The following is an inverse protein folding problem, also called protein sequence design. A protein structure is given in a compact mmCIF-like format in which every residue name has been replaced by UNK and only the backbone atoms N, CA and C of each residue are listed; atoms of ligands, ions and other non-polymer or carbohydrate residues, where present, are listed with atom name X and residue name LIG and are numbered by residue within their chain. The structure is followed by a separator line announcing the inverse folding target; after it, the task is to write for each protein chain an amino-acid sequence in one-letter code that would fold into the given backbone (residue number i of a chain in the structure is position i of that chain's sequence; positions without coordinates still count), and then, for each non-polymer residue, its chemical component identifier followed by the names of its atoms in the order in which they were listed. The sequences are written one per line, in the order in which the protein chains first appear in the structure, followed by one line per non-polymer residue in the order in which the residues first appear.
data_IF_291435294168
#
_entry.id   IF_291435294168
#
_cell.length_a   1.000
_cell.length_b   1.000
_cell.length_c   1.000
_cell.angle_alpha   90.00
_cell.angle_beta   90.00
_cell.angle_gamma   90.00
#
_symmetry.space_group_name_H-M   'P 1'
#
loop_
_entity.id
_entity.type
_entity.pdbx_description
1 polymer ?
#
# COMPACT_ATOMS: atom_id res chain seq x y z
N UNK A 1 -44.82 -15.88 -36.47
CA UNK A 1 -44.62 -16.35 -35.36
C UNK A 1 -44.44 -15.36 -34.40
N UNK A 2 -44.48 -14.54 -33.60
CA UNK A 2 -43.77 -14.10 -32.62
C UNK A 2 -43.32 -14.24 -31.25
N UNK A 3 -42.05 -13.87 -30.99
CA UNK A 3 -41.87 -13.72 -30.08
C UNK A 3 -42.33 -13.35 -28.35
N UNK A 4 -42.10 -13.90 -27.23
CA UNK A 4 -42.91 -12.97 -26.02
C UNK A 4 -41.74 -12.02 -25.83
N UNK A 5 -42.85 -10.48 -25.88
CA UNK A 5 -41.66 -9.31 -25.54
C UNK A 5 -42.34 -8.60 -23.55
N UNK A 6 -41.78 -9.70 -22.99
CA UNK A 6 -41.50 -9.34 -21.26
C UNK A 6 -40.51 -9.71 -20.35
N UNK A 7 -39.41 -9.15 -21.21
CA UNK A 7 -38.65 -8.86 -19.54
C UNK A 7 -38.08 -6.94 -19.15
N UNK A 8 -38.60 -6.20 -18.53
CA UNK A 8 -37.89 -5.08 -18.10
C UNK A 8 -36.91 -5.00 -18.36
N UNK A 9 -36.24 -4.06 -19.35
CA UNK A 9 -34.32 -3.61 -18.70
C UNK A 9 -33.84 -3.43 -18.18
N UNK A 10 -33.28 -4.51 -17.24
CA UNK A 10 -31.84 -4.08 -16.31
C UNK A 10 -31.29 -2.96 -16.22
N UNK A 11 -31.51 -2.26 -17.17
CA UNK A 11 -30.54 -1.23 -17.46
C UNK A 11 -31.38 -0.03 -16.47
N UNK A 12 -32.09 0.23 -16.10
CA UNK A 12 -33.31 1.02 -15.47
C UNK A 12 -32.70 0.80 -13.97
N UNK A 13 -32.69 -0.01 -13.51
CA UNK A 13 -32.34 -0.37 -11.65
C UNK A 13 -30.43 0.32 -11.20
N UNK A 14 -29.75 0.52 -12.43
CA UNK A 14 -28.57 1.08 -11.87
C UNK A 14 -28.68 2.57 -12.06
N UNK A 15 -29.87 3.50 -12.08
CA UNK A 15 -29.44 5.25 -12.27
C UNK A 15 -30.44 5.44 -11.62
N UNK A 16 -30.82 4.33 -10.16
CA UNK A 16 -32.01 4.89 -8.96
C UNK A 16 -31.44 4.80 -8.41
N UNK A 17 -29.58 5.25 -7.82
CA UNK A 17 -29.24 5.53 -6.58
C UNK A 17 -28.53 6.64 -6.62
N UNK A 18 -29.25 7.97 -7.19
CA UNK A 18 -27.90 9.20 -6.56
C UNK A 18 -29.17 10.06 -5.66
N UNK A 19 -28.46 10.11 -4.14
CA UNK A 19 -28.95 10.97 -3.26
C UNK A 19 -28.76 12.55 -3.85
N UNK A 20 -29.72 13.42 -4.06
CA UNK A 20 -29.30 14.60 -4.97
C UNK A 20 -29.31 15.53 -2.98
N UNK A 21 -28.11 15.63 -2.99
CA UNK A 21 -27.54 17.20 -2.59
C UNK A 21 -26.40 17.67 -1.84
N UNK A 22 -25.05 17.71 -2.88
CA UNK A 22 -23.64 18.26 -2.47
C UNK A 22 -22.89 18.54 -3.73
N UNK A 23 -22.80 20.10 -4.04
CA UNK A 23 -22.08 20.61 -4.95
C UNK A 23 -20.57 19.86 -4.69
N UNK A 24 -19.96 19.81 -5.79
CA UNK A 24 -18.64 19.83 -6.22
C UNK A 24 -17.68 18.91 -6.75
N UNK A 25 -17.56 19.47 -8.13
CA UNK A 25 -16.23 19.14 -8.51
C UNK A 25 -16.08 17.56 -9.69
N UNK A 26 -16.78 17.25 -10.99
CA UNK A 26 -16.04 16.46 -12.07
C UNK A 26 -14.32 16.15 -12.00
N UNK A 27 -13.69 14.98 -11.89
CA UNK A 27 -12.34 14.44 -12.54
C UNK A 27 -12.43 13.58 -13.80
N UNK A 28 -12.65 13.87 -14.56
CA UNK A 28 -12.08 12.80 -15.43
C UNK A 28 -11.00 12.75 -15.90
N UNK A 29 -10.07 11.83 -15.45
CA UNK A 29 -9.22 11.59 -16.22
C UNK A 29 -9.19 10.48 -17.30
N UNK A 30 -8.81 10.71 -18.66
CA UNK A 30 -8.81 9.62 -19.76
C UNK A 30 -7.55 8.43 -19.65
N UNK A 31 -7.68 7.77 -19.43
CA UNK A 31 -7.00 6.30 -19.34
C UNK A 31 -5.91 6.69 -20.98
N UNK A 32 -4.59 6.97 -20.74
CA UNK A 32 -3.26 6.91 -21.74
C UNK A 32 -3.14 5.52 -21.71
N UNK A 33 -3.36 4.79 -23.11
CA UNK A 33 -3.11 3.64 -23.77
C UNK A 33 -1.58 3.88 -24.17
N UNK A 34 -0.66 3.05 -23.61
CA UNK A 34 0.82 2.77 -23.93
C UNK A 34 0.17 1.41 -24.55
N UNK A 35 0.09 1.80 -26.26
CA UNK A 35 -0.09 1.01 -27.77
C UNK A 35 -0.07 1.84 -28.45
N UNK A 36 1.41 2.58 -28.92
CA UNK A 36 1.67 2.78 -30.42
C UNK A 36 3.52 3.14 -30.07
N UNK A 37 4.44 2.47 -30.58
CA UNK A 37 5.89 3.19 -30.84
C UNK A 37 6.71 2.10 -30.98
N UNK A 38 6.94 1.18 -30.90
CA UNK A 38 7.54 -0.11 -31.49
C UNK A 38 7.81 0.34 -33.70
N UNK A 39 8.99 1.34 -33.49
CA UNK A 39 9.20 2.08 -34.54
C UNK A 39 11.07 2.01 -34.63
N UNK A 40 11.14 0.70 -34.78
CA UNK A 40 13.17 0.31 -35.12
C UNK A 40 13.40 1.36 -36.41
N UNK A 41 14.50 2.00 -36.29
CA UNK A 41 15.14 3.01 -37.09
C UNK A 41 15.31 4.17 -36.83
N UNK A 42 16.71 4.95 -36.18
CA UNK A 42 17.44 5.06 -37.04
C UNK A 42 18.44 5.62 -36.19
N UNK A 43 19.73 5.24 -36.36
CA UNK A 43 21.33 6.27 -35.72
C UNK A 43 20.70 7.96 -35.74
N UNK A 44 21.04 8.12 -34.68
CA UNK A 44 21.90 9.26 -34.37
C UNK A 44 21.53 9.80 -32.61
N UNK A 45 22.78 10.15 -32.19
CA UNK A 45 23.08 10.30 -30.71
C UNK A 45 22.10 12.00 -30.09
N UNK A 46 21.28 11.97 -29.14
CA UNK A 46 21.07 13.20 -28.83
C UNK A 46 22.13 13.82 -27.57
N UNK A 47 22.62 14.59 -28.29
CA UNK A 47 23.57 15.77 -27.73
C UNK A 47 22.61 16.46 -25.94
N UNK A 48 23.10 16.45 -25.43
CA UNK A 48 23.04 17.60 -24.10
C UNK A 48 22.06 18.67 -24.79
N UNK A 49 20.80 18.79 -24.23
CA UNK A 49 20.00 20.04 -23.80
C UNK A 49 19.98 20.65 -22.47
N UNK A 50 21.45 21.37 -21.81
CA UNK A 50 20.87 22.35 -20.89
C UNK A 50 20.16 23.08 -20.98
N UNK A 51 18.54 23.31 -20.75
CA UNK A 51 17.83 23.97 -20.56
C UNK A 51 17.41 24.34 -19.39
N UNK A 52 18.05 26.01 -18.94
CA UNK A 52 17.86 26.40 -17.83
C UNK A 52 17.00 27.44 -18.69
N UNK A 53 15.80 28.13 -17.72
CA UNK A 53 14.79 29.54 -18.48
C UNK A 53 15.54 30.28 -18.07
N UNK A 54 15.21 30.70 -18.87
CA UNK A 54 15.77 32.77 -18.98
C UNK A 54 14.98 33.68 -17.99
N UNK A 55 15.52 34.11 -17.16
CA UNK A 55 15.33 35.15 -15.70
C UNK A 55 14.74 35.76 -15.89
N UNK A 56 13.55 36.17 -16.42
CA UNK A 56 13.22 38.28 -16.34
C UNK A 56 13.75 38.78 -14.60
N UNK A 57 14.65 39.27 -15.22
CA UNK A 57 14.75 39.97 -13.82
C UNK A 57 14.02 41.24 -13.52
N UNK A 58 13.32 41.33 -12.67
CA UNK A 58 12.62 42.13 -11.78
C UNK A 58 13.59 42.36 -10.58
N UNK A 59 13.85 43.60 -11.27
CA UNK A 59 14.52 44.56 -9.64
C UNK A 59 13.54 44.82 -9.16
N UNK A 60 13.68 44.46 -7.15
CA UNK A 60 12.86 44.84 -6.68
C UNK A 60 13.35 44.36 -4.85
N UNK A 61 13.91 44.72 -4.18
CA UNK A 61 13.98 43.97 -2.93
C UNK A 61 14.06 42.77 -2.21
N UNK A 62 15.73 42.64 -2.23
CA UNK A 62 15.85 41.22 -1.38
C UNK A 62 15.37 39.57 -1.72
N UNK A 63 15.37 39.39 -3.10
CA UNK A 63 15.34 38.39 -3.54
C UNK A 63 15.63 36.87 -2.59
N UNK A 64 14.29 36.44 -2.46
CA UNK A 64 14.16 35.14 -1.31
C UNK A 64 14.37 34.42 -2.59
N UNK A 65 15.37 33.67 -2.86
CA UNK A 65 16.15 32.88 -3.69
C UNK A 65 14.71 31.84 -3.78
N UNK A 66 14.32 31.85 -5.34
CA UNK A 66 13.46 30.87 -6.38
C UNK A 66 14.02 29.32 -6.21
N UNK A 67 15.15 29.29 -5.15
CA UNK A 67 16.03 27.97 -5.37
C UNK A 67 14.90 27.36 -4.30
N UNK A 68 14.79 25.41 -4.66
CA UNK A 68 13.94 24.72 -3.78
C UNK A 68 14.62 24.50 -2.75
N UNK A 69 14.18 24.67 -1.76
CA UNK A 69 14.19 24.61 -0.13
C UNK A 69 14.58 23.34 0.64
N UNK A 70 15.30 22.64 1.08
CA UNK A 70 14.93 21.05 1.32
C UNK A 70 15.57 21.12 3.26
N UNK A 71 15.28 20.42 3.61
CA UNK A 71 14.78 20.58 5.34
C UNK A 71 15.02 18.50 5.67
N UNK A 72 15.04 18.70 6.99
CA UNK A 72 14.64 17.48 7.38
C UNK A 72 13.84 17.71 8.22
N UNK A 73 12.68 16.21 8.59
CA UNK A 73 11.95 16.38 9.81
C UNK A 73 11.88 15.48 10.58
N UNK A 74 12.21 15.55 11.81
CA UNK A 74 12.41 14.21 12.93
C UNK A 74 11.13 14.36 13.34
N UNK A 75 10.92 13.19 13.67
CA UNK A 75 9.66 12.56 14.06
C UNK A 75 9.95 12.16 15.81
N UNK A 76 9.38 12.94 16.60
CA UNK A 76 10.07 12.58 17.93
C UNK A 76 8.39 12.05 18.53
N UNK A 77 8.21 10.59 19.40
CA UNK A 77 7.39 10.46 20.17
C UNK A 77 7.58 10.64 21.78
N UNK A 78 8.64 10.99 22.17
CA UNK A 78 8.56 10.97 23.51
C UNK A 78 10.01 11.77 23.83
N UNK A 79 10.09 12.62 24.86
CA UNK A 79 11.44 13.07 25.43
C UNK A 79 13.24 12.35 25.51
N UNK A 80 12.86 10.94 24.93
CA UNK A 80 13.80 10.28 24.87
C UNK A 80 14.43 9.69 23.17
N UNK A 81 13.05 9.75 22.74
CA UNK A 81 13.20 9.15 21.45
C UNK A 81 13.99 9.80 20.03
N UNK A 82 14.49 10.33 20.20
CA UNK A 82 14.98 10.73 19.17
C UNK A 82 15.63 9.73 18.43
N UNK A 83 16.15 8.25 18.42
CA UNK A 83 16.96 7.74 18.02
C UNK A 83 16.55 6.80 16.88
N UNK A 84 14.78 6.44 16.80
CA UNK A 84 14.27 5.35 16.49
C UNK A 84 13.56 5.74 15.24
N UNK A 85 13.19 7.07 15.07
CA UNK A 85 12.68 7.37 13.74
C UNK A 85 13.57 7.64 12.39
N UNK A 86 13.07 6.72 11.34
CA UNK A 86 14.26 7.69 10.40
C UNK A 86 13.49 8.98 10.03
N UNK A 87 14.55 9.97 9.70
CA UNK A 87 14.05 11.36 9.63
C UNK A 87 13.59 11.11 8.33
N UNK A 88 12.44 12.23 7.91
CA UNK A 88 11.86 12.68 6.49
C UNK A 88 12.29 14.38 5.70
N UNK A 89 12.41 14.17 4.91
CA UNK A 89 13.10 15.02 4.06
C UNK A 89 11.68 16.01 3.40
N UNK A 90 11.59 17.11 3.92
CA UNK A 90 10.36 18.02 3.69
C UNK A 90 10.98 18.66 2.27
N UNK A 91 10.67 19.20 0.77
CA UNK A 91 10.81 19.73 0.32
C UNK A 91 9.96 20.77 -0.07
N UNK A 92 10.46 22.32 -0.23
CA UNK A 92 9.36 22.98 0.15
C UNK A 92 9.95 24.26 -1.96
N UNK A 93 8.93 24.83 -2.22
CA UNK A 93 9.08 25.29 -3.59
C UNK A 93 10.02 26.71 -2.87
N UNK A 94 10.15 27.20 -2.02
CA UNK A 94 11.54 28.28 -1.77
C UNK A 94 11.25 28.35 -0.36
N UNK A 95 12.19 29.02 0.35
CA UNK A 95 12.25 28.92 1.57
C UNK A 95 11.47 30.13 2.00
N UNK A 96 11.09 31.11 1.59
CA UNK A 96 9.66 31.71 1.85
C UNK A 96 8.62 31.14 2.68
N UNK A 97 8.14 29.56 1.76
CA UNK A 97 7.34 28.95 2.13
C UNK A 97 7.63 28.08 3.35
N UNK A 98 9.07 27.47 3.38
CA UNK A 98 9.17 26.51 4.37
C UNK A 98 9.34 27.83 5.79
N UNK A 99 9.40 28.94 5.63
CA UNK A 99 8.79 29.90 6.75
C UNK A 99 7.68 30.22 6.95
N UNK A 100 6.52 29.98 6.09
CA UNK A 100 5.45 30.35 6.14
C UNK A 100 4.71 29.36 6.41
N UNK A 101 5.09 27.78 6.16
CA UNK A 101 4.75 26.58 6.71
C UNK A 101 5.13 26.32 8.32
N UNK A 102 6.26 26.57 8.82
CA UNK A 102 6.80 26.46 9.84
C UNK A 102 6.24 27.25 10.70
N UNK A 103 5.82 28.61 10.55
CA UNK A 103 4.54 29.41 11.21
C UNK A 103 3.37 28.97 11.36
N UNK A 104 2.95 28.48 10.46
CA UNK A 104 1.34 27.55 11.14
C UNK A 104 1.88 26.54 12.14
N UNK A 105 2.74 25.68 11.72
CA UNK A 105 3.09 24.38 12.57
C UNK A 105 3.11 25.04 14.02
N UNK A 106 4.29 26.12 14.13
CA UNK A 106 4.16 26.99 15.06
C UNK A 106 3.04 26.88 16.03
N UNK A 107 1.96 27.45 15.15
CA UNK A 107 0.54 28.31 16.08
C UNK A 107 -0.30 27.26 16.47
N UNK A 108 -0.13 25.71 15.29
CA UNK A 108 -1.02 24.52 16.23
C UNK A 108 -0.31 23.93 16.95
N UNK A 109 0.96 23.77 16.73
CA UNK A 109 1.48 22.55 17.20
C UNK A 109 2.81 22.70 18.40
N UNK A 110 2.93 23.84 19.31
CA UNK A 110 3.76 24.66 19.90
C UNK A 110 4.92 23.75 20.67
N UNK A 111 4.00 22.55 20.85
CA UNK A 111 5.44 21.39 21.05
C UNK A 111 6.82 21.23 20.22
N UNK A 112 6.99 21.94 18.70
CA UNK A 112 7.58 21.32 17.71
C UNK A 112 8.77 22.53 18.37
N UNK A 113 9.74 22.56 17.89
CA UNK A 113 10.65 23.19 17.49
C UNK A 113 11.89 23.07 16.51
N UNK A 114 12.50 23.70 16.12
CA UNK A 114 13.21 24.14 15.12
C UNK A 114 14.56 24.33 15.22
N UNK A 115 15.89 24.08 15.30
CA UNK A 115 17.04 23.24 15.90
C UNK A 115 17.99 24.10 15.15
N UNK A 116 17.49 24.40 13.83
CA UNK A 116 18.04 24.81 11.98
C UNK A 116 17.20 25.56 11.50
N UNK A 117 17.68 25.95 10.04
CA UNK A 117 17.70 26.24 8.90
C UNK A 117 16.85 24.76 8.24
N UNK A 118 17.94 24.03 7.99
CA UNK A 118 16.63 22.86 7.49
C UNK A 118 16.33 21.53 8.18
N UNK A 119 16.27 22.06 9.97
CA UNK A 119 16.32 21.15 10.67
C UNK A 119 14.83 21.54 11.43
N UNK A 120 13.55 20.50 11.44
CA UNK A 120 12.41 20.64 12.41
C UNK A 120 12.64 19.38 13.14
N UNK A 121 11.64 19.57 14.32
CA UNK A 121 11.41 18.79 14.94
C UNK A 121 9.93 18.64 15.29
N UNK A 122 9.57 17.47 15.20
CA UNK A 122 7.64 17.61 14.57
C UNK A 122 7.59 16.60 16.15
N UNK A 123 6.66 17.08 17.45
CA UNK A 123 6.43 16.42 18.25
C UNK A 123 4.69 16.11 18.12
N UNK A 124 4.60 15.12 17.96
CA UNK A 124 3.05 13.85 18.31
C UNK A 124 3.18 12.82 17.06
N UNK A 125 2.20 11.91 17.46
CA UNK A 125 2.10 10.59 17.36
C UNK A 125 1.68 10.80 15.76
N UNK A 126 1.28 11.30 15.27
CA UNK A 126 0.62 11.86 13.51
C UNK A 126 0.96 12.72 13.09
N UNK A 127 2.02 13.99 13.47
CA UNK A 127 1.98 15.32 12.93
C UNK A 127 1.56 15.48 11.36
N UNK A 128 2.66 14.35 10.60
CA UNK A 128 2.25 14.03 9.16
C UNK A 128 1.65 14.30 8.61
N UNK A 129 0.10 12.85 8.68
CA UNK A 129 -1.19 13.17 8.16
C UNK A 129 -2.27 13.54 8.47
N UNK A 130 -1.92 14.25 10.06
CA UNK A 130 -2.35 15.79 10.20
C UNK A 130 -1.90 16.73 9.78
N UNK A 131 -1.04 17.71 9.21
CA UNK A 131 -0.40 18.02 8.65
C UNK A 131 -0.98 18.68 7.34
N UNK A 132 -1.36 17.74 6.09
CA UNK A 132 -1.44 17.52 5.11
C UNK A 132 -3.05 17.53 4.82
N UNK A 133 -3.93 16.62 6.06
CA UNK A 133 -5.54 17.07 6.34
C UNK A 133 -5.78 18.56 7.04
N UNK A 134 -5.05 19.26 6.96
CA UNK A 134 -5.61 20.30 7.95
C UNK A 134 -5.89 21.70 7.23
N UNK A 135 -6.90 21.89 7.08
CA UNK A 135 -7.48 22.84 5.97
C UNK A 135 -6.26 24.43 6.14
N UNK A 136 -6.10 24.82 7.17
CA UNK A 136 -5.01 26.02 7.21
C UNK A 136 -3.76 25.61 6.25
N UNK A 137 -3.59 24.60 5.92
CA UNK A 137 -2.48 24.09 5.18
C UNK A 137 -2.74 24.42 3.51
N UNK A 138 -4.01 24.29 3.44
CA UNK A 138 -4.37 23.99 2.00
C UNK A 138 -4.12 25.04 1.06
N UNK A 139 -3.20 26.12 1.40
CA UNK A 139 -2.72 27.04 0.44
C UNK A 139 -1.41 26.83 0.34
N UNK A 140 -0.58 26.10 1.06
CA UNK A 140 0.84 25.65 1.05
C UNK A 140 0.66 23.76 0.68
N UNK A 141 -0.33 23.27 0.06
CA UNK A 141 -0.34 21.87 0.00
C UNK A 141 -0.05 21.88 -1.66
N UNK A 142 0.57 22.72 -2.59
CA UNK A 142 0.92 22.26 -4.11
C UNK A 142 2.05 22.59 -3.79
N UNK A 143 2.95 23.38 -2.59
CA UNK A 143 4.14 24.36 -2.38
C UNK A 143 5.34 23.29 -1.49
N UNK A 144 4.97 22.56 -1.29
CA UNK A 144 5.60 21.40 0.13
C UNK A 144 4.97 20.28 -0.62
N UNK A 145 6.49 19.16 -0.06
CA UNK A 145 5.79 17.54 -0.08
C UNK A 145 7.17 16.82 0.82
N UNK A 146 6.83 16.25 1.40
CA UNK A 146 7.34 15.12 2.03
C UNK A 146 7.77 13.52 1.31
N UNK A 147 9.13 13.55 1.82
CA UNK A 147 9.75 12.13 1.13
C UNK A 147 10.11 11.03 2.50
N UNK A 148 9.60 10.42 3.03
CA UNK A 148 10.30 9.38 3.81
C UNK A 148 11.97 9.25 3.53
N UNK A 149 12.74 9.06 4.68
CA UNK A 149 14.24 9.06 4.29
C UNK A 149 14.13 7.70 4.34
N UNK A 150 14.54 6.95 2.93
CA UNK A 150 15.17 5.97 3.13
C UNK A 150 16.34 5.40 3.32
N UNK A 151 16.51 4.71 3.45
CA UNK A 151 18.16 4.43 3.81
C UNK A 151 19.34 4.20 2.73
N UNK A 152 18.80 4.92 1.45
CA UNK A 152 19.86 5.31 0.61
C UNK A 152 19.07 7.14 0.31
N UNK A 153 18.59 7.61 0.99
CA UNK A 153 18.27 8.98 1.07
C UNK A 153 19.42 10.00 0.71
N UNK A 154 19.13 11.08 -0.75
CA UNK A 154 20.16 11.75 -0.69
C UNK A 154 20.89 12.89 0.22
N UNK A 155 22.26 12.75 0.14
CA UNK A 155 22.44 14.16 1.61
C UNK A 155 21.81 15.55 0.70
N UNK A 156 20.97 16.19 1.63
CA UNK A 156 20.83 17.68 0.99
C UNK A 156 21.51 18.60 0.75
N UNK A 157 21.38 19.23 -0.18
CA UNK A 157 22.53 20.56 0.25
C UNK A 157 22.39 21.42 1.41
N UNK A 158 23.12 21.83 1.46
CA UNK A 158 23.29 22.55 3.06
C UNK A 158 22.68 24.28 2.54
N UNK A 159 21.90 24.78 3.18
CA UNK A 159 21.22 25.80 2.28
C UNK A 159 21.31 26.82 3.67
N UNK A 160 21.50 28.31 3.69
CA UNK A 160 21.02 28.64 4.09
C UNK A 160 19.52 29.38 4.46
N UNK A 161 18.80 30.13 5.87
CA UNK A 161 17.64 30.60 5.80
C UNK A 161 17.06 31.41 4.82
N UNK A 162 17.73 31.73 3.77
CA UNK A 162 17.33 32.20 2.86
C UNK A 162 17.10 30.75 1.56
N UNK A 163 17.61 29.80 1.39
CA UNK A 163 17.87 28.87 0.56
C UNK A 163 18.75 28.73 -0.41
N UNK A 164 19.90 29.54 -0.46
CA UNK A 164 21.17 29.41 -0.95
C UNK A 164 21.95 28.57 -0.51
N UNK A 165 22.54 27.37 -1.89
CA UNK A 165 23.76 26.47 -0.74
C UNK A 165 24.86 27.24 0.07
N UNK A 166 24.81 27.07 1.12
CA UNK A 166 26.01 26.91 1.70
C UNK A 166 27.52 26.80 1.08
N UNK A 167 28.39 26.99 0.35
CA UNK A 167 29.07 26.25 -0.28
C UNK A 167 30.18 25.97 0.87
N UNK A 168 30.84 24.73 1.17
CA UNK A 168 32.13 24.47 1.95
C UNK A 168 33.19 24.27 0.53
N UNK A 169 33.83 25.34 0.43
CA UNK A 169 35.18 25.99 -0.49
C UNK A 169 35.31 27.34 -0.46
N UNK A 170 36.19 27.88 0.55
CA UNK A 170 36.24 29.36 -1.00
C UNK A 170 37.44 28.90 -1.78
N UNK A 171 36.59 29.08 -2.96
CA UNK A 171 37.50 29.36 -3.88
C UNK A 171 38.78 30.10 -3.52
N UNK A 172 40.06 29.70 -4.06
CA UNK A 172 41.37 30.03 -3.76
C UNK A 172 41.56 31.49 -4.53
N UNK A 173 41.40 32.56 -3.38
CA UNK A 173 41.21 34.18 -3.59
C UNK A 173 42.51 33.98 -4.73
N UNK A 174 42.88 34.07 -6.00
CA UNK A 174 43.67 34.67 -6.44
C UNK A 174 44.40 35.83 -5.67
N UNK A 175 45.98 34.94 -5.25
CA UNK A 175 46.78 36.12 -4.54
C UNK A 175 47.11 37.31 -5.43
N UNK A 176 46.71 38.28 -4.74
CA UNK A 176 47.27 40.00 -5.24
C UNK A 176 48.62 39.92 -5.12
N UNK A 177 49.65 39.16 -5.76
CA UNK A 177 51.08 39.85 -6.32
C UNK A 177 51.23 41.59 -5.49
N UNK A 178 51.40 41.13 -3.89
CA UNK A 178 52.12 42.68 -3.91
C UNK A 178 53.78 42.25 -4.27
N UNK A 179 54.14 43.63 -5.37
CA UNK A 179 54.94 43.54 -5.72
C UNK A 179 56.03 44.46 -4.65
N UNK A 180 56.25 43.50 -3.86
CA UNK A 180 57.75 44.06 -2.96
C UNK A 180 58.96 44.06 -3.11
N UNK A 181 59.26 45.01 -4.20
CA UNK A 181 61.16 44.45 -4.13
C UNK A 181 61.69 45.69 -2.94
N UNK A 182 62.61 44.76 -2.78
CA UNK A 182 64.02 45.44 -1.88
C UNK A 182 64.88 44.93 -3.26
N UNK A 183 65.66 46.05 -4.06
CA UNK A 183 66.70 46.36 -4.16
C UNK A 183 67.77 46.55 -3.43
N UNK A 184 68.55 45.86 -3.26
CA UNK A 184 70.27 46.43 -2.96
C UNK A 184 70.84 45.17 -3.06
N UNK A 185 72.07 45.61 -4.23
CA UNK A 185 73.41 45.23 -4.27
C UNK A 185 74.44 44.54 -4.76
N UNK A 186 74.92 44.82 -5.95
CA UNK A 186 75.68 43.76 -6.89
C UNK A 186 77.20 44.37 -5.84
N UNK A 187 77.36 42.98 -5.73
CA UNK A 187 79.02 43.01 -6.37
C UNK A 187 79.68 41.83 -5.40
N UNK A 188 79.92 40.61 -6.95
CA UNK A 188 81.54 40.16 -6.38
C UNK A 188 81.15 39.02 -7.26
N UNK A 189 82.22 39.07 -8.35
CA UNK A 189 81.87 37.77 -9.87
C UNK A 189 81.80 36.65 -9.07
N UNK A 190 80.83 35.82 -9.93
CA UNK A 190 81.25 34.26 -9.20
C UNK A 190 82.31 33.68 -9.97
N UNK A 191 83.34 33.39 -8.78
CA UNK A 191 84.26 32.16 -8.95
C UNK A 191 82.90 31.09 -9.62
N UNK A 192 83.36 30.12 -10.48
CA UNK A 192 82.60 29.09 -11.04
C UNK A 192 83.26 27.93 -9.51
N UNK A 193 82.16 27.79 -9.44
CA UNK A 193 82.85 26.95 -8.01
C UNK A 193 82.01 25.58 -8.04
N UNK A 194 82.99 24.67 -8.61
CA UNK A 194 82.84 23.21 -8.93
C UNK A 194 82.31 22.59 -8.25
N UNK A 195 82.76 22.73 -6.70
CA UNK A 195 82.17 22.00 -5.86
C UNK A 195 80.59 22.60 -5.33
N UNK A 196 80.33 23.46 -6.15
CA UNK A 196 78.43 23.81 -5.85
C UNK A 196 77.78 22.87 -6.99
N UNK A 197 78.26 23.10 -7.93
CA UNK A 197 77.66 21.78 -9.21
C UNK A 197 77.62 20.43 -8.38
N UNK A 198 78.76 20.33 -8.03
CA UNK A 198 78.75 18.65 -7.70
C UNK A 198 77.76 18.41 -6.73
N UNK A 199 77.31 19.80 -5.81
CA UNK A 199 76.60 19.46 -4.74
C UNK A 199 75.10 20.16 -5.49
N UNK A 200 74.85 20.55 -6.46
CA UNK A 200 73.91 20.25 -6.98
C UNK A 200 73.32 19.63 -8.05
N UNK A 201 74.76 18.75 -8.51
CA UNK A 201 74.24 17.79 -9.45
C UNK A 201 73.74 15.89 -8.00
N UNK A 202 74.71 16.09 -6.55
CA UNK A 202 74.10 15.20 -5.87
C UNK A 202 73.08 15.38 -5.49
N UNK A 203 72.78 16.37 -5.07
CA UNK A 203 71.07 17.27 -4.38
C UNK A 203 69.88 16.84 -5.89
N UNK A 204 70.30 16.74 -7.34
CA UNK A 204 69.11 16.53 -8.36
C UNK A 204 69.33 15.42 -8.46
N UNK A 205 70.38 14.47 -8.41
CA UNK A 205 70.15 13.38 -8.17
C UNK A 205 69.41 11.99 -6.79
N UNK A 206 69.70 13.22 -5.83
CA UNK A 206 68.66 12.59 -4.42
C UNK A 206 67.38 13.03 -5.11
N UNK A 207 66.88 13.97 -4.95
CA UNK A 207 65.37 14.34 -5.95
C UNK A 207 65.04 13.59 -7.20
N UNK A 208 66.05 13.18 -8.29
CA UNK A 208 65.30 11.94 -8.97
C UNK A 208 65.06 10.71 -8.32
N UNK A 209 65.77 10.36 -7.76
CA UNK A 209 65.45 8.91 -6.55
C UNK A 209 64.58 9.06 -5.70
N UNK A 210 64.30 10.51 -5.13
CA UNK A 210 62.98 10.78 -4.39
C UNK A 210 61.84 10.72 -5.56
N UNK A 211 62.03 11.11 -6.40
CA UNK A 211 60.47 11.48 -7.41
C UNK A 211 60.44 10.20 -8.02
N UNK A 212 61.59 8.97 -8.36
CA UNK A 212 61.66 7.73 -8.89
C UNK A 212 60.10 6.93 -7.74
N UNK A 213 60.68 7.41 -6.46
CA UNK A 213 60.08 6.38 -5.38
C UNK A 213 58.71 6.84 -5.34
N UNK A 214 58.57 8.50 -5.35
CA UNK A 214 57.43 8.90 -5.60
C UNK A 214 56.30 8.28 -6.49
N UNK A 215 56.58 8.18 -7.69
CA UNK A 215 56.27 7.61 -9.03
C UNK A 215 56.10 6.18 -8.64
N UNK A 216 56.89 5.44 -8.06
CA UNK A 216 56.91 4.04 -7.76
C UNK A 216 55.45 3.66 -6.30
N UNK A 217 55.50 4.55 -5.85
CA UNK A 217 54.17 4.51 -4.50
C UNK A 217 53.54 5.09 -5.69
N UNK A 218 52.84 5.47 -6.29
CA UNK A 218 51.93 6.49 -6.95
C UNK A 218 51.54 5.29 -7.97
N UNK A 219 52.29 5.10 -8.27
CA UNK A 219 52.16 3.68 -9.66
C UNK A 219 51.31 2.11 -8.63
N UNK A 220 51.93 1.72 -7.52
CA UNK A 220 51.15 0.84 -6.51
C UNK A 220 49.87 1.03 -5.90
N UNK A 221 49.68 2.62 -5.88
CA UNK A 221 48.52 2.89 -5.13
C UNK A 221 47.26 3.17 -6.21
N UNK A 222 47.69 3.14 -7.29
CA UNK A 222 47.25 3.50 -8.27
C UNK A 222 46.33 2.01 -8.88
N UNK A 223 47.39 1.12 -8.83
CA UNK A 223 47.39 -0.33 -9.02
C UNK A 223 46.16 -0.82 -8.06
N UNK A 224 46.18 -0.66 -6.50
CA UNK A 224 45.45 -1.33 -5.54
C UNK A 224 44.04 -0.17 -5.81
N UNK A 225 43.99 0.72 -6.17
CA UNK A 225 43.05 1.44 -6.32
C UNK A 225 42.09 1.30 -7.53
N UNK A 226 42.55 0.57 -8.71
CA UNK A 226 42.01 0.07 -10.16
C UNK A 226 41.43 -1.41 -9.27
N UNK A 227 42.52 -2.30 -8.78
CA UNK A 227 41.68 -3.75 -8.05
C UNK A 227 40.45 -3.15 -7.33
N UNK A 228 40.35 -2.37 -6.01
CA UNK A 228 38.90 -2.06 -5.45
C UNK A 228 38.14 -1.76 -6.56
N UNK A 229 38.51 -0.60 -7.47
CA UNK A 229 37.02 -0.18 -7.95
C UNK A 229 36.78 -1.58 -8.96
N UNK A 230 37.50 -2.99 -9.09
CA UNK A 230 37.29 -3.64 -9.87
C UNK A 230 36.27 -4.61 -8.64
N UNK A 231 36.60 -4.94 -7.23
CA UNK A 231 36.04 -5.17 -6.33
C UNK A 231 34.49 -4.52 -6.20
N UNK A 232 34.76 -3.48 -6.12
CA UNK A 232 33.54 -2.92 -5.98
C UNK A 232 32.00 -3.18 -7.60
N UNK A 233 32.99 -3.07 -8.28
CA UNK A 233 32.33 -3.79 -9.57
C UNK A 233 31.93 -5.36 -9.31
N UNK A 234 32.55 -6.42 -8.78
CA UNK A 234 32.00 -7.07 -9.02
C UNK A 234 31.25 -7.56 -7.65
N UNK A 235 31.30 -7.16 -6.84
CA UNK A 235 30.46 -6.42 -5.16
C UNK A 235 28.83 -5.87 -5.94
N UNK A 236 28.82 -4.59 -6.29
CA UNK A 236 27.89 -4.32 -7.26
C UNK A 236 27.00 -5.07 -8.30
N UNK A 237 27.89 -5.81 -8.83
CA UNK A 237 27.08 -6.39 -10.15
C UNK A 237 26.56 -7.83 -8.94
N UNK A 238 26.48 -8.24 -8.16
CA UNK A 238 26.32 -9.31 -7.30
C UNK A 238 25.49 -8.30 -6.84
N UNK A 239 25.08 -7.73 -6.36
CA UNK A 239 23.56 -7.08 -5.58
C UNK A 239 23.13 -6.92 -6.56
N UNK A 240 22.88 -6.40 -7.98
CA UNK A 240 21.93 -5.91 -8.80
C UNK A 240 21.46 -7.13 -9.27
N UNK A 241 22.09 -8.33 -9.32
CA UNK A 241 21.71 -9.86 -9.42
C UNK A 241 20.76 -10.44 -8.44
N UNK A 242 21.32 -10.10 -7.65
CA UNK A 242 19.80 -10.37 -6.15
C UNK A 242 19.04 -9.72 -5.77
N UNK A 243 18.97 -8.55 -6.22
CA UNK A 243 17.97 -7.59 -6.57
C UNK A 243 16.83 -7.49 -7.57
N UNK A 244 17.36 -8.89 -8.97
CA UNK A 244 17.05 -8.78 -10.33
C UNK A 244 16.02 -9.97 -9.88
N UNK A 245 16.70 -10.92 -8.86
CA UNK A 245 16.40 -12.39 -8.39
C UNK A 245 14.84 -11.95 -7.70
N UNK A 246 14.95 -11.22 -6.51
CA UNK A 246 14.03 -10.34 -6.18
C UNK A 246 12.89 -10.22 -6.20
N UNK A 247 13.17 -9.30 -7.53
CA UNK A 247 12.11 -8.47 -8.35
C UNK A 247 11.27 -10.13 -8.74
N UNK A 248 11.94 -10.64 -9.77
CA UNK A 248 11.43 -12.27 -10.48
C UNK A 248 10.53 -12.59 -9.55
N UNK A 249 10.51 -12.80 -8.44
CA UNK A 249 10.61 -13.25 -7.24
C UNK A 249 8.90 -12.62 -7.17
N UNK A 250 8.89 -11.34 -6.76
CA UNK A 250 8.17 -10.45 -6.31
C UNK A 250 7.05 -10.94 -7.45
N UNK A 251 6.99 -10.53 -8.71
CA UNK A 251 6.28 -10.82 -9.77
C UNK A 251 5.73 -12.25 -10.12
N UNK A 252 6.53 -13.32 -9.24
CA UNK A 252 5.73 -14.49 -9.54
C UNK A 252 4.53 -14.56 -8.36
N UNK A 253 4.82 -14.27 -7.18
CA UNK A 253 4.08 -13.58 -6.03
C UNK A 253 2.99 -13.19 -6.35
N UNK A 254 3.11 -11.74 -7.61
CA UNK A 254 1.78 -11.10 -7.28
C UNK A 254 1.08 -12.01 -8.52
N UNK A 255 1.90 -12.88 -9.31
CA UNK A 255 0.81 -13.66 -10.44
C UNK A 255 0.28 -14.45 -9.81
N UNK A 256 0.63 -15.26 -8.75
CA UNK A 256 -0.42 -15.99 -8.05
C UNK A 256 -1.17 -16.29 -7.17
N UNK A 257 -1.06 -14.67 -6.45
CA UNK A 257 -1.78 -14.12 -5.98
C UNK A 257 -3.39 -13.68 -6.64
N UNK A 258 -3.00 -13.24 -7.63
CA UNK A 258 -3.69 -12.99 -8.85
C UNK A 258 -4.74 -14.01 -9.04
N UNK A 259 -4.03 -14.96 -9.65
CA UNK A 259 -4.61 -16.33 -10.20
C UNK A 259 -5.36 -16.80 -8.70
N UNK A 260 -4.92 -16.78 -7.86
CA UNK A 260 -5.94 -16.99 -6.56
C UNK A 260 -6.83 -16.33 -6.43
N UNK A 261 -7.24 -14.64 -6.82
CA UNK A 261 -8.04 -14.04 -6.48
C UNK A 261 -9.26 -14.69 -7.68
N UNK A 262 -8.48 -14.88 -8.95
CA UNK A 262 -9.52 -15.27 -10.07
C UNK A 262 -9.93 -17.18 -9.81
N UNK A 263 -9.46 -17.50 -8.76
CA UNK A 263 -10.48 -18.81 -8.50
C UNK A 263 -11.03 -18.68 -7.86
N UNK A 264 -10.81 -17.79 -6.87
CA UNK A 264 -12.18 -17.20 -5.43
C UNK A 264 -13.05 -16.45 -6.21
N UNK A 265 -13.07 -16.11 -7.16
CA UNK A 265 -13.91 -15.22 -7.46
C UNK A 265 -14.95 -16.82 -8.83
N UNK A 266 -14.11 -17.07 -9.16
CA UNK A 266 -14.73 -18.44 -10.08
C UNK A 266 -16.11 -18.80 -8.97
N UNK A 267 -15.36 -20.03 -8.12
CA UNK A 267 -16.06 -20.30 -6.89
C UNK A 267 -17.31 -19.62 -6.32
N UNK A 268 -16.85 -18.69 -6.28
CA UNK A 268 -18.17 -17.86 -5.15
C UNK A 268 -18.83 -17.90 -6.34
N UNK A 269 -18.75 -17.03 -7.63
CA UNK A 269 -19.82 -17.09 -9.01
C UNK A 269 -20.35 -18.75 -9.17
N UNK A 270 -19.82 -19.65 -9.01
CA UNK A 270 -20.45 -20.77 -8.79
C UNK A 270 -21.55 -21.32 -7.69
N UNK A 271 -20.70 -20.72 -6.96
CA UNK A 271 -21.96 -21.12 -5.63
C UNK A 271 -22.83 -20.14 -5.43
N UNK A 272 -22.94 -18.86 -6.12
CA UNK A 272 -23.85 -17.78 -6.44
C UNK A 272 -25.11 -18.24 -7.50
N UNK A 273 -24.85 -18.97 -8.23
CA UNK A 273 -25.30 -19.71 -9.18
C UNK A 273 -26.04 -20.86 -8.56
N UNK A 274 -25.71 -21.42 -8.01
CA UNK A 274 -25.81 -22.84 -7.61
C UNK A 274 -27.19 -22.33 -6.29
N UNK A 275 -27.30 -21.46 -5.66
CA UNK A 275 -27.60 -20.99 -4.78
C UNK A 275 -29.08 -20.26 -4.93
N UNK A 276 -28.65 -19.37 -6.44
CA UNK A 276 -30.14 -18.99 -7.29
C UNK A 276 -30.74 -20.35 -7.58
N UNK A 277 -30.03 -21.22 -8.04
CA UNK A 277 -30.94 -22.32 -9.13
C UNK A 277 -32.09 -22.66 -7.62
N UNK A 278 -31.11 -23.32 -6.22
CA UNK A 278 -31.99 -23.92 -5.20
C UNK A 278 -33.03 -22.75 -4.54
N UNK A 279 -32.83 -21.72 -4.71
CA UNK A 279 -34.06 -20.90 -4.62
C UNK A 279 -34.99 -20.71 -5.83
N UNK A 280 -34.51 -20.71 -6.51
CA UNK A 280 -35.71 -20.97 -8.20
C UNK A 280 -36.36 -21.84 -8.18
N UNK A 281 -35.81 -23.39 -7.54
CA UNK A 281 -36.51 -24.47 -7.47
C UNK A 281 -37.31 -24.44 -6.17
N UNK A 282 -37.11 -24.00 -4.91
CA UNK A 282 -38.24 -23.56 -3.93
C UNK A 282 -38.97 -22.89 -4.35
N UNK A 283 -38.47 -21.92 -5.15
CA UNK A 283 -40.27 -20.61 -5.26
C UNK A 283 -40.91 -21.58 -6.23
N UNK A 284 -40.86 -22.36 -7.03
CA UNK A 284 -41.28 -23.29 -8.25
C UNK A 284 -41.73 -24.31 -7.37
N UNK A 285 -41.59 -24.94 -6.24
CA UNK A 285 -42.28 -25.83 -5.16
C UNK A 285 -43.17 -25.37 -4.23
N UNK A 286 -43.00 -23.97 -3.65
CA UNK A 286 -43.90 -23.29 -3.03
C UNK A 286 -45.17 -22.54 -4.20
N UNK A 287 -44.76 -22.58 -5.17
CA UNK A 287 -45.91 -22.15 -6.04
C UNK A 287 -46.71 -23.60 -6.37
N UNK A 288 -46.10 -24.40 -6.99
CA UNK A 288 -46.88 -26.06 -7.23
C UNK A 288 -47.74 -25.72 -5.92
N UNK A 289 -47.32 -25.99 -4.09
CA UNK A 289 -48.09 -26.29 -3.07
C UNK A 289 -49.06 -25.39 -3.24
N UNK A 290 -49.05 -24.01 -3.42
CA UNK A 290 -50.10 -22.85 -3.61
C UNK A 290 -51.26 -23.62 -4.45
N UNK A 291 -50.86 -23.87 -5.75
CA UNK A 291 -51.67 -24.29 -6.55
C UNK A 291 -52.78 -25.44 -5.89
N UNK A 292 -51.98 -26.55 -5.50
CA UNK A 292 -52.47 -28.02 -5.17
C UNK A 292 -53.38 -27.41 -4.17
N UNK A 293 -52.98 -26.25 -3.39
CA UNK A 293 -54.08 -25.90 -2.07
C UNK A 293 -54.99 -25.23 -2.37
N UNK A 294 -54.99 -24.57 -3.69
CA UNK A 294 -55.94 -23.73 -4.29
C UNK A 294 -57.04 -24.58 -4.57
N UNK A 295 -56.54 -25.48 -5.55
CA UNK A 295 -57.08 -27.19 -6.20
C UNK A 295 -58.13 -27.80 -4.88
N UNK A 296 -57.35 -27.87 -4.02
CA UNK A 296 -58.02 -28.92 -2.98
C UNK A 296 -59.05 -27.77 -2.47
N UNK A 297 -58.99 -26.57 -2.25
CA UNK A 297 -60.04 -25.24 -1.76
C UNK A 297 -61.06 -25.67 -2.60
N UNK A 298 -60.85 -25.50 -4.25
CA UNK A 298 -62.26 -25.78 -5.11
C UNK A 298 -62.94 -27.40 -4.80
N UNK A 299 -62.48 -28.11 -5.01
CA UNK A 299 -62.40 -29.51 -4.57
C UNK A 299 -63.43 -29.77 -3.59
N UNK A 300 -63.18 -29.39 -2.56
CA UNK A 300 -63.63 -29.36 -0.94
C UNK A 300 -65.28 -28.13 -1.04
N UNK A 301 -65.07 -27.14 -2.24
CA UNK A 301 -66.28 -26.20 -2.22
C UNK A 301 -66.92 -26.86 -3.16
N UNK A 302 -66.75 -27.26 -4.35
CA UNK A 302 -67.86 -28.57 -4.74
C UNK A 302 -68.06 -29.32 -4.30
N UNK A 303 -67.35 -30.03 -3.45
CA UNK A 303 -68.37 -31.63 -2.85
C UNK A 303 -69.37 -30.78 -1.37
N UNK A 304 -68.85 -29.71 -1.24
CA UNK A 304 -70.02 -29.03 -0.15
C UNK A 304 -71.01 -28.32 -0.74
N UNK A 305 -70.85 -27.43 -1.72
CA UNK A 305 -72.16 -27.69 -3.22
C UNK A 305 -73.10 -28.67 -3.40
N UNK A 306 -72.57 -29.96 -3.69
CA UNK A 306 -73.09 -31.14 -3.96
C UNK A 306 -73.75 -31.77 -2.86
N UNK A 307 -73.48 -31.57 -1.45
CA UNK A 307 -73.81 -32.03 -0.48
C UNK A 307 -74.89 -30.77 0.14
N UNK A 308 -74.96 -29.74 0.28
CA UNK A 308 -76.37 -29.11 -0.08
C UNK A 308 -77.47 -29.19 -1.39
N UNK A 309 -76.61 -29.35 -2.38
CA UNK A 309 -77.94 -29.68 -3.38
C UNK A 309 -78.57 -31.10 -2.81
N UNK A 310 -78.05 -31.94 -2.46
CA UNK A 310 -78.50 -33.46 -2.28
C UNK A 310 -79.59 -33.06 -0.98
N UNK A 311 -78.70 -32.08 0.19
CA UNK A 311 -79.70 -31.62 1.02
C UNK A 311 -80.95 -30.74 0.76
N UNK A 312 -81.27 -30.64 -0.40
CA UNK A 312 -82.44 -29.56 -1.19
C UNK A 312 -83.53 -30.74 -1.63
N UNK A 313 -82.71 -31.58 -1.96
CA UNK A 313 -83.22 -32.70 -2.81
C UNK A 313 -83.77 -33.60 -1.73
N UNK A 314 -83.45 -34.29 -0.86
CA UNK A 314 -83.85 -34.81 0.46
C UNK A 314 -84.61 -34.41 0.88
N UNK A 315 -85.08 -32.92 1.01
CA UNK A 315 -85.78 -31.84 1.62
C UNK A 315 -87.17 -32.05 0.91
N UNK A 316 -86.92 -32.24 -0.45
CA UNK A 316 -88.15 -31.93 -1.32
C UNK A 316 -88.81 -33.19 -1.45
N UNK A 317 -88.04 -34.38 -1.02
CA UNK A 317 -88.41 -35.99 -1.38
C UNK A 317 -89.15 -36.08 0.12
N UNK A 318 -88.47 -35.18 1.37
CA UNK A 318 -88.79 -35.48 2.48
C UNK A 318 -90.20 -34.88 2.63
N UNK A 319 -90.56 -33.27 1.97
CA UNK A 319 -91.28 -32.92 1.72
C UNK A 319 -92.76 -33.63 1.33
N UNK A 320 -92.60 -34.51 0.29
CA UNK A 320 -93.16 -35.49 -0.55
C UNK A 320 -93.70 -36.40 -0.07
N UNK A 321 -92.34 -36.92 1.15
CA UNK A 321 -92.88 -38.07 1.72
C UNK A 321 -93.68 -38.18 3.25
N UNK A 322 -93.43 -36.76 3.54
CA UNK A 322 -94.23 -36.48 4.75
C UNK A 322 -96.00 -36.16 3.61
N UNK A 323 -96.28 -35.49 2.69
CA UNK A 323 -97.56 -35.67 2.06
C UNK A 323 -98.02 -37.10 2.20
N UNK A 324 -97.22 -38.18 1.97
CA UNK A 324 -97.45 -39.70 1.85
C UNK A 324 -97.66 -40.33 3.12
N UNK A 325 -97.41 -39.71 4.47
CA UNK A 325 -97.02 -40.33 5.90
C UNK A 325 -97.88 -39.91 6.59
N UNK A 326 -99.32 -39.21 5.92
CA UNK A 326 -100.54 -39.00 6.69
C UNK A 326 -101.19 -40.55 6.69
N UNK A 327 -100.99 -41.51 5.77
CA UNK A 327 -101.22 -42.77 5.68
C UNK A 327 -100.43 -44.17 6.09
N UNK A 328 -99.77 -44.00 6.93
CA UNK A 328 -98.97 -45.43 7.46
C UNK A 328 -98.28 -45.41 9.00
N UNK A 329 -98.93 -44.86 10.20
CA UNK A 329 -98.00 -45.73 11.60
C UNK A 329 -97.76 -46.84 11.22
N UNK A 330 -96.22 -46.97 11.29
CA UNK A 330 -95.71 -48.27 12.75
C UNK A 330 -94.27 -47.77 12.38
N UNK A 331 -94.02 -48.55 13.63
CA UNK A 331 -92.08 -48.56 14.16
C UNK A 331 -91.37 -49.04 13.24
N UNK A 332 -90.02 -49.03 13.18
CA UNK A 332 -88.48 -49.64 13.27
C UNK A 332 -87.59 -48.59 13.72
N UNK A 333 -86.80 -49.36 14.71
CA UNK A 333 -85.24 -48.72 15.42
C UNK A 333 -84.41 -49.36 14.10
N UNK A 334 -83.18 -48.40 14.16
CA UNK A 334 -82.12 -49.12 13.78
C UNK A 334 -80.79 -48.20 13.11
N UNK A 335 -79.83 -48.22 14.13
CA UNK A 335 -78.59 -47.79 13.85
C UNK A 335 -77.82 -46.14 12.83
N UNK A 336 -77.55 -45.56 13.25
CA UNK A 336 -76.46 -44.53 12.79
C UNK A 336 -75.16 -45.20 12.36
N UNK A 337 -74.47 -44.49 10.91
CA UNK A 337 -73.32 -45.24 10.48
C UNK A 337 -72.61 -43.21 10.44
N UNK A 338 -72.04 -42.63 11.39
CA UNK A 338 -71.25 -41.91 10.77
C UNK A 338 -69.78 -42.58 12.22
N UNK A 339 -68.78 -43.01 11.12
CA UNK A 339 -67.80 -43.95 11.04
C UNK A 339 -67.29 -43.60 9.69
N UNK A 340 -66.21 -43.07 9.14
CA UNK A 340 -65.23 -43.13 8.37
C UNK A 340 -64.57 -42.04 8.02
N UNK A 341 -64.17 -41.00 8.17
CA UNK A 341 -63.67 -40.01 7.65
C UNK A 341 -62.48 -39.18 8.63
N UNK A 342 -61.41 -40.26 8.98
CA UNK A 342 -60.11 -39.39 9.86
C UNK A 342 -58.66 -40.08 9.06
N UNK A 343 -58.69 -40.11 7.87
CA UNK A 343 -57.00 -40.49 7.74
C UNK A 343 -56.32 -39.63 7.93
N UNK A 344 -55.59 -39.04 8.97
CA UNK A 344 -55.03 -38.47 9.79
C UNK A 344 -53.45 -38.82 8.88
N UNK A 345 -52.98 -38.60 7.94
CA UNK A 345 -52.12 -38.67 7.00
C UNK A 345 -51.16 -37.10 7.67
N UNK A 346 -51.07 -37.63 8.87
CA UNK A 346 -49.73 -37.12 9.61
C UNK A 346 -48.24 -37.80 9.06
N UNK A 347 -47.33 -36.95 8.55
CA UNK A 347 -46.19 -37.87 8.13
C UNK A 347 -45.51 -38.09 9.09
N UNK A 348 -44.55 -39.14 8.95
CA UNK A 348 -44.28 -39.68 10.53
C UNK A 348 -42.99 -39.24 10.84
N UNK A 349 -42.67 -38.40 12.26
CA UNK A 349 -41.70 -37.35 12.43
C UNK A 349 -40.24 -37.99 11.98
N UNK A 350 -39.72 -37.66 11.38
CA UNK A 350 -38.53 -37.45 10.92
C UNK A 350 -37.61 -37.99 12.06
N UNK A 351 -36.73 -38.87 12.50
CA UNK A 351 -35.80 -39.13 13.72
C UNK A 351 -34.51 -37.81 12.78
N UNK A 352 -34.56 -37.19 14.16
CA UNK A 352 -33.53 -35.63 13.46
C UNK A 352 -32.48 -36.34 14.46
N UNK A 353 -32.00 -37.59 14.03
CA UNK A 353 -30.45 -38.52 14.48
C UNK A 353 -30.07 -38.41 13.46
N UNK A 354 -29.26 -36.96 12.71
CA UNK A 354 -28.57 -36.79 12.56
C UNK A 354 -27.48 -35.93 13.23
N UNK A 355 -26.41 -36.82 14.00
CA UNK A 355 -25.32 -36.35 14.70
C UNK A 355 -24.74 -35.61 13.99
N UNK A 356 -24.50 -34.23 14.02
CA UNK A 356 -23.91 -33.25 13.25
C UNK A 356 -22.38 -33.62 13.40
N UNK A 357 -21.81 -34.90 13.06
CA UNK A 357 -20.34 -35.82 12.91
C UNK A 357 -20.08 -33.91 12.83
N UNK A 358 -19.13 -33.38 13.78
CA UNK A 358 -18.67 -32.27 14.01
C UNK A 358 -17.43 -32.93 12.87
N UNK A 359 -17.33 -31.96 11.95
CA UNK A 359 -15.79 -32.13 10.99
C UNK A 359 -14.88 -31.02 12.11
N UNK A 360 -14.40 -32.17 12.95
CA UNK A 360 -13.23 -31.72 13.50
C UNK A 360 -12.33 -31.52 12.60
N UNK A 361 -11.56 -30.45 12.23
CA UNK A 361 -9.81 -30.03 11.69
C UNK A 361 -9.58 -30.86 12.45
N UNK A 362 -9.13 -32.07 11.64
CA UNK A 362 -8.06 -33.05 12.30
C UNK A 362 -6.97 -32.15 11.35
N UNK A 363 -5.91 -31.40 11.92
CA UNK A 363 -4.95 -30.90 11.96
C UNK A 363 -3.93 -31.87 11.14
N UNK A 364 -4.00 -31.74 10.19
CA UNK A 364 -2.78 -33.06 9.59
C UNK A 364 -1.67 -32.60 10.11
N UNK A 365 -1.08 -32.91 11.11
CA UNK A 365 0.19 -33.09 11.64
C UNK A 365 0.95 -34.31 11.12
N UNK A 366 1.56 -34.27 10.23
CA UNK A 366 1.51 -34.73 9.12
C UNK A 366 2.59 -34.49 7.92
N UNK A 367 3.49 -33.54 8.10
CA UNK A 367 4.36 -33.20 7.39
C UNK A 367 5.89 -33.92 8.10
N UNK A 368 6.25 -35.08 7.41
CA UNK A 368 7.80 -35.29 7.46
C UNK A 368 8.35 -34.58 6.61
N UNK A 369 9.22 -33.21 6.57
CA UNK A 369 10.58 -33.13 6.12
C UNK A 369 11.14 -31.82 6.42
N UNK A 370 11.86 -31.01 6.80
CA UNK A 370 12.86 -29.87 6.63
C UNK A 370 12.29 -28.80 7.50
N UNK A 371 12.66 -28.48 8.68
CA UNK A 371 13.09 -26.94 9.51
C UNK A 371 13.63 -25.87 8.29
N UNK A 372 13.67 -25.01 9.39
CA UNK A 372 13.19 -24.17 10.08
C UNK A 372 12.70 -22.45 9.83
N UNK A 373 12.12 -21.94 10.29
CA UNK A 373 11.80 -20.77 11.42
C UNK A 373 11.03 -20.56 12.49
N UNK A 374 12.33 -20.28 13.75
CA UNK A 374 12.30 -19.39 14.64
C UNK A 374 10.81 -18.53 14.49
N UNK A 375 9.82 -18.70 14.97
CA UNK A 375 8.79 -17.49 15.32
C UNK A 375 8.78 -17.53 17.08
N UNK A 376 8.85 -16.07 17.62
CA UNK A 376 9.38 -15.82 18.93
C UNK A 376 8.01 -15.27 19.68
N UNK A 377 7.36 -16.07 21.03
CA UNK A 377 6.54 -16.19 21.34
C UNK A 377 6.23 -14.71 21.77
N UNK A 378 5.15 -14.05 21.86
CA UNK A 378 4.64 -12.69 22.54
C UNK A 378 3.91 -13.67 23.39
N UNK A 379 4.91 -13.39 25.03
CA UNK A 379 3.87 -13.72 26.65
C UNK A 379 4.88 -13.25 27.74
N UNK A 380 4.21 -11.34 27.85
CA UNK A 380 4.78 -11.01 29.70
C UNK A 380 3.78 -12.07 29.83
N UNK A 381 4.23 -12.13 31.56
CA UNK A 381 4.58 -11.20 32.14
C UNK A 381 5.51 -11.78 33.35
N UNK A 382 6.27 -10.43 34.08
CA UNK A 382 6.54 -10.48 35.51
C UNK A 382 8.16 -11.45 36.09
N UNK A 383 8.46 -10.48 36.74
CA UNK A 383 9.95 -10.66 38.03
C UNK A 383 11.17 -11.24 37.82
N UNK A 384 11.99 -10.29 37.95
CA UNK A 384 13.33 -10.39 38.76
C UNK A 384 14.83 -10.61 38.11
N UNK A 385 15.41 -9.75 37.95
CA UNK A 385 16.82 -9.78 38.67
C UNK A 385 18.30 -10.72 37.72
N UNK A 386 19.07 -9.84 38.13
CA UNK A 386 20.73 -10.00 37.91
C UNK A 386 21.05 -10.10 36.34
N UNK A 387 21.88 -9.07 36.03
CA UNK A 387 23.38 -8.74 36.40
C UNK A 387 24.02 -10.15 35.88
N UNK A 388 25.10 -9.58 34.70
CA UNK A 388 26.16 -10.85 34.60
C UNK A 388 26.90 -9.44 33.11
N UNK A 389 28.17 -9.12 33.38
CA UNK A 389 28.99 -8.28 32.78
C UNK A 389 29.79 -9.14 32.11
N UNK A 390 30.85 -8.93 30.67
CA UNK A 390 31.32 -9.59 29.99
C UNK A 390 32.71 -9.84 30.57
N UNK A 391 33.20 -11.24 30.82
CA UNK A 391 34.42 -11.22 30.81
C UNK A 391 35.62 -10.75 30.05
N UNK A 392 36.22 -10.08 30.24
CA UNK A 392 37.47 -9.76 30.05
C UNK A 392 38.91 -11.00 29.49
N UNK A 393 39.30 -11.20 28.34
CA UNK A 393 40.62 -11.33 28.14
C UNK A 393 41.85 -11.56 28.47
N UNK A 394 42.53 -12.11 29.26
CA UNK A 394 43.88 -12.32 29.34
C UNK A 394 44.60 -12.37 28.74
N UNK A 395 46.21 -11.21 28.47
CA UNK A 395 47.15 -11.45 27.36
C UNK A 395 47.95 -12.74 27.91
N UNK A 396 49.00 -12.95 27.00
CA UNK A 396 50.26 -13.20 26.92
C UNK A 396 50.87 -13.88 28.07
N UNK A 397 51.50 -15.15 27.85
CA UNK A 397 52.85 -15.53 28.21
C UNK A 397 53.88 -16.00 26.76
N UNK A 398 55.00 -15.46 27.37
CA UNK A 398 56.23 -16.06 26.63
C UNK A 398 57.02 -17.50 27.70
N UNK A 399 57.33 -18.28 26.74
CA UNK A 399 58.42 -19.13 27.42
C UNK A 399 59.20 -19.49 25.75
#
# INVERSE_FOLDING_TARGET
MARPKSMPDFSALLDASTPLTAREHARKKPSISLAAGLIMNSTESPKNFSNSPVRMRQDGEGELSENLFYAYAQKVYGPSDYAQAPPYVLTFANASVANQWWNLVQSEYPSSTREGPQLFILKGEDMQEQIQDNPRFYALQNKWFYSPASETTPVIPLQDWKGNPVDASPAPARRKTDSGIPESKEEDAPSFDMATLNDTLSRMNAMISENAAQIKALSVAQGEGLQRMQEINESTTTQIKTLADGQTKLQSLISDNASHYIALSNSSFANQEQAKSVLQSNADNIQALAQAQTQLAHTCAGMLKTIDGLGSTVSRVGDNVSQLQHSSSTDFSSSTPFSNVGNRISPPPRKLNRKIKGVWYEYDSGSPMSSPRQSVSMASPRMSHMLATPPKSPASTKV
#
